data_IF_377859181880
#
_entry.id   IF_377859181880
#
_cell.length_a   1.000
_cell.length_b   1.000
_cell.length_c   1.000
_cell.angle_alpha   90.00
_cell.angle_beta   90.00
_cell.angle_gamma   90.00
#
_symmetry.space_group_name_H-M   'P 1'
#
loop_
_entity.id
_entity.type
_entity.pdbx_description
1 polymer ?
#
# COMPACT_ATOMS: atom_id res chain seq x y z
N UNK A 1 -19.18 10.54 8.41
CA UNK A 1 -18.46 9.87 6.93
C UNK A 1 -18.28 8.49 7.54
N UNK A 2 -19.24 7.51 7.15
CA UNK A 2 -18.45 5.70 7.31
C UNK A 2 -17.53 5.50 5.86
N UNK A 3 -16.50 5.64 6.53
CA UNK A 3 -15.33 5.07 5.45
C UNK A 3 -15.59 3.46 4.51
N UNK A 4 -16.30 3.78 3.58
CA UNK A 4 -16.66 2.51 2.92
C UNK A 4 -15.43 1.83 2.39
N UNK A 5 -15.10 1.19 2.89
CA UNK A 5 -13.82 0.09 2.91
C UNK A 5 -14.23 -1.21 1.37
N UNK A 6 -15.38 -1.16 1.37
CA UNK A 6 -15.72 -2.30 0.10
C UNK A 6 -15.56 -1.62 -0.64
N UNK A 7 -15.69 -0.43 -1.12
CA UNK A 7 -15.89 0.24 -2.43
C UNK A 7 -14.57 0.58 -2.58
N UNK A 8 -13.72 0.94 -1.78
CA UNK A 8 -12.14 0.63 -2.31
C UNK A 8 -11.26 -0.42 -2.35
N UNK A 9 -11.41 -1.59 -1.76
CA UNK A 9 -11.07 -3.04 -1.98
C UNK A 9 -11.89 -3.52 -3.58
N UNK A 10 -13.08 -2.95 -3.66
CA UNK A 10 -13.60 -3.49 -5.06
C UNK A 10 -12.91 -2.62 -6.32
N UNK A 11 -12.43 -1.44 -5.93
CA UNK A 11 -11.58 -0.65 -7.30
C UNK A 11 -10.64 -0.80 -7.17
N UNK A 12 -9.75 -1.48 -5.68
CA UNK A 12 -8.36 -2.02 -5.80
C UNK A 12 -8.18 -3.50 -6.53
N UNK A 13 -9.40 -4.51 -6.33
CA UNK A 13 -9.19 -5.54 -7.03
C UNK A 13 -9.29 -4.92 -8.78
N UNK A 14 -10.47 -4.33 -8.87
CA UNK A 14 -10.62 -3.87 -10.37
C UNK A 14 -9.18 -3.47 -11.27
N UNK A 15 -7.97 -2.84 -10.19
CA UNK A 15 -7.38 -2.05 -10.74
C UNK A 15 -6.14 -3.51 -11.78
N UNK A 16 -5.92 -2.70 -13.05
CA UNK A 16 -5.38 -3.87 -13.96
C UNK A 16 -3.74 -3.80 -14.05
N UNK A 17 -3.47 -2.38 -13.17
CA UNK A 17 -1.85 -2.31 -13.36
C UNK A 17 -1.42 -2.77 -12.42
N UNK A 18 -1.97 -3.23 -11.04
CA UNK A 18 -1.65 -4.10 -9.96
C UNK A 18 -1.31 -5.73 -10.63
N UNK A 19 -0.38 -5.85 -9.80
CA UNK A 19 -0.08 -7.60 -9.96
C UNK A 19 0.15 -8.30 -8.43
N UNK A 20 -0.11 -9.78 -8.97
CA UNK A 20 -0.19 -10.63 -7.39
C UNK A 20 0.88 -10.55 -6.55
N UNK A 21 1.97 -10.24 -6.47
CA UNK A 21 3.09 -8.83 -5.73
C UNK A 21 2.47 -8.16 -5.35
N UNK A 22 1.87 -7.17 -5.58
CA UNK A 22 1.62 -5.48 -5.26
C UNK A 22 0.29 -5.92 -4.46
N UNK A 23 -0.25 -7.04 -4.90
CA UNK A 23 -1.79 -6.84 -3.80
C UNK A 23 -0.69 -7.83 -2.61
N UNK A 24 -0.57 -8.94 -2.58
CA UNK A 24 0.44 -9.66 -1.42
C UNK A 24 1.08 -8.49 -0.50
N UNK A 25 2.06 -7.26 -1.37
CA UNK A 25 2.74 -6.16 -0.01
C UNK A 25 1.65 -5.77 0.52
N UNK A 26 0.29 -5.41 -0.72
CA UNK A 26 -0.94 -4.38 -0.11
C UNK A 26 -1.45 -4.83 1.15
N UNK A 27 -1.49 -6.39 1.30
CA UNK A 27 -2.40 -7.35 2.50
C UNK A 27 -1.22 -7.41 3.46
N UNK A 28 -0.17 -7.06 3.40
CA UNK A 28 1.18 -7.42 4.81
C UNK A 28 1.14 -6.29 5.05
N UNK A 29 0.84 -4.84 4.14
CA UNK A 29 0.83 -3.26 4.69
C UNK A 29 -0.60 -3.02 5.94
N UNK A 30 -1.29 -3.54 5.00
CA UNK A 30 -3.24 -4.04 5.78
C UNK A 30 -3.11 -4.56 6.84
N UNK A 31 -2.21 -5.46 7.23
CA UNK A 31 -2.11 -6.56 8.62
C UNK A 31 -1.16 -5.69 9.27
N UNK A 32 -0.72 -4.83 9.23
CA UNK A 32 0.43 -4.32 9.96
C UNK A 32 0.13 -2.74 10.48
N UNK A 33 -1.47 -1.96 10.10
CA UNK A 33 -2.00 -0.80 9.94
C UNK A 33 -1.86 -0.80 11.81
N UNK A 34 -1.87 0.52 12.21
CA UNK A 34 -1.95 0.92 13.40
C UNK A 34 -2.15 2.40 13.78
N UNK A 35 -3.21 3.11 14.35
CA UNK A 35 -3.68 4.34 13.93
C UNK A 35 -3.26 5.15 12.76
N UNK A 36 -4.11 4.48 11.61
CA UNK A 36 -3.93 4.73 10.23
C UNK A 36 -2.66 4.60 9.85
N UNK A 37 -1.58 4.15 10.04
CA UNK A 37 -0.06 3.79 9.53
C UNK A 37 0.53 2.42 9.86
N UNK A 38 0.75 1.99 8.57
CA UNK A 38 1.64 0.51 8.38
C UNK A 38 3.00 0.83 9.00
N UNK A 39 3.22 0.71 10.37
CA UNK A 39 4.63 0.87 10.29
C UNK A 39 5.61 -0.40 10.35
N UNK A 40 5.81 -0.43 9.03
CA UNK A 40 6.52 -1.57 8.89
C UNK A 40 7.78 -1.33 7.62
N UNK A 41 8.70 -1.92 7.46
CA UNK A 41 9.84 -1.80 6.69
C UNK A 41 9.74 -2.73 5.33
N UNK A 42 10.42 -2.00 4.01
CA UNK A 42 10.30 -3.03 2.76
C UNK A 42 11.29 -4.15 3.68
N UNK A 43 12.02 -4.07 4.18
CA UNK A 43 12.41 -5.09 4.50
C UNK A 43 12.11 -6.25 4.93
N UNK A 44 11.24 -5.73 6.19
CA UNK A 44 10.41 -6.75 7.08
C UNK A 44 9.16 -7.11 5.74
N UNK A 45 8.69 -6.45 4.78
CA UNK A 45 7.90 -7.28 4.06
C UNK A 45 8.53 -8.09 3.24
N UNK A 46 9.67 -8.14 2.82
CA UNK A 46 10.38 -8.82 1.55
C UNK A 46 10.80 -9.98 2.57
N UNK A 47 11.23 -10.03 3.67
CA UNK A 47 11.63 -11.45 4.39
C UNK A 47 10.11 -12.00 4.77
N UNK A 48 9.04 -11.58 5.20
CA UNK A 48 7.53 -11.85 5.21
C UNK A 48 7.15 -12.99 4.07
N UNK A 49 7.19 -12.16 2.68
CA UNK A 49 6.35 -12.86 1.60
C UNK A 49 7.52 -13.90 1.23
N UNK A 50 9.03 -13.67 1.34
CA UNK A 50 9.77 -14.53 0.73
C UNK A 50 10.48 -13.68 -0.48
N UNK A 51 10.39 -12.18 -0.75
CA UNK A 51 10.60 -11.26 -1.67
C UNK A 51 12.16 -10.87 -1.85
N UNK A 52 12.32 -10.49 -3.36
CA UNK A 52 13.67 -9.58 -3.01
C UNK A 52 13.09 -8.02 -3.02
N UNK A 53 13.74 -7.77 -2.26
CA UNK A 53 13.78 -6.10 -2.01
C UNK A 53 13.05 -5.43 -2.58
N UNK A 54 13.87 -5.79 -4.11
CA UNK A 54 13.97 -4.82 -5.77
C UNK A 54 11.58 -5.40 -5.99
N UNK A 55 11.86 -6.28 -5.78
CA UNK A 55 10.52 -6.45 -5.73
C UNK A 55 9.51 -5.77 -4.91
N UNK A 56 9.61 -5.65 -3.65
CA UNK A 56 8.82 -5.22 -2.52
C UNK A 56 8.81 -3.59 -2.93
N UNK A 57 10.12 -2.88 -3.09
CA UNK A 57 9.94 -1.35 -3.56
C UNK A 57 9.38 -1.47 -4.94
N UNK A 58 9.07 -1.92 -6.07
CA UNK A 58 8.52 -1.77 -6.97
C UNK A 58 6.96 -2.42 -6.90
N UNK A 59 6.68 -2.84 -6.07
CA UNK A 59 5.41 -3.26 -5.57
C UNK A 59 4.71 -1.74 -5.00
N UNK A 60 5.58 -1.35 -3.88
CA UNK A 60 5.24 -0.13 -3.09
C UNK A 60 5.42 0.75 -3.68
N UNK A 61 5.91 1.25 -4.83
CA UNK A 61 6.19 2.20 -6.08
C UNK A 61 4.45 2.09 -6.82
N UNK A 62 4.51 0.96 -6.37
CA UNK A 62 3.54 1.56 -7.84
C UNK A 62 1.57 1.18 -7.08
N UNK A 63 1.70 0.55 -6.03
CA UNK A 63 0.67 1.28 -4.78
C UNK A 63 0.73 2.45 -4.61
N UNK A 64 1.96 3.62 -4.54
CA UNK A 64 1.90 4.83 -4.87
C UNK A 64 1.60 5.43 -5.59
N UNK A 65 2.02 5.28 -6.95
CA UNK A 65 1.58 5.17 -8.04
C UNK A 65 0.19 5.34 -8.63
N UNK A 66 -0.61 4.28 -8.01
CA UNK A 66 -2.16 4.11 -7.96
C UNK A 66 -2.91 4.84 -7.08
N UNK A 67 -2.29 5.44 -6.22
CA UNK A 67 -2.78 6.77 -5.23
C UNK A 67 -3.10 5.52 -4.06
N UNK A 68 -3.06 4.57 -3.70
CA UNK A 68 -3.50 3.51 -2.76
C UNK A 68 -3.06 3.50 -1.42
N UNK A 69 -1.96 3.85 -1.69
CA UNK A 69 -1.13 4.01 -0.59
C UNK A 69 -0.16 5.47 -0.53
N UNK A 70 0.38 6.41 0.46
CA UNK A 70 0.97 7.91 0.83
C UNK A 70 2.34 7.10 1.90
N UNK A 71 2.88 7.56 1.46
CA UNK A 71 4.18 7.72 2.40
C UNK A 71 4.45 8.49 3.49
N UNK A 72 4.39 7.75 4.98
CA UNK A 72 4.40 8.57 5.74
C UNK A 72 5.82 8.86 6.31
N UNK A 73 6.37 10.31 6.37
CA UNK A 73 7.80 10.64 6.69
C UNK A 73 7.71 11.47 8.34
N UNK A 74 8.54 11.48 8.77
CA UNK A 74 8.77 11.93 10.38
C UNK A 74 10.02 12.16 9.97
N UNK A 75 10.78 13.74 10.33
CA UNK A 75 11.97 14.18 10.05
C UNK A 75 13.01 13.57 9.00
N UNK A 76 12.18 13.79 7.74
CA UNK A 76 12.90 13.40 6.13
C UNK A 76 12.62 11.80 6.43
N UNK A 77 13.06 10.82 7.53
CA UNK A 77 12.88 9.38 7.59
C UNK A 77 11.59 8.85 7.14
N UNK A 78 11.61 7.66 6.42
CA UNK A 78 10.13 6.71 6.06
C UNK A 78 9.92 6.67 8.01
N UNK A 79 8.64 6.39 8.14
CA UNK A 79 8.55 5.74 8.91
C UNK A 79 7.41 5.51 9.11
N UNK A 80 6.58 4.52 7.35
CA UNK A 80 5.79 3.98 7.12
C UNK A 80 4.30 4.06 6.05
N UNK A 81 3.67 3.73 6.42
CA UNK A 81 2.90 3.74 5.13
C UNK A 81 0.92 4.10 5.42
N UNK A 82 0.70 5.31 4.88
CA UNK A 82 -1.60 5.33 5.04
C UNK A 82 -2.20 4.68 3.86
N UNK A 83 -3.12 4.60 3.94
CA UNK A 83 -3.75 4.12 3.01
C UNK A 83 -4.92 5.73 2.60
N UNK A 84 -4.81 5.64 1.30
CA UNK A 84 -5.72 6.52 0.77
C UNK A 84 -7.03 5.95 0.71
N UNK A 85 -8.07 6.22 1.04
CA UNK A 85 -8.77 5.95 1.29
C UNK A 85 -10.16 6.29 0.27
N UNK A 86 -9.60 7.75 0.57
CA UNK A 86 -10.60 9.10 -0.80
C UNK A 86 -10.66 8.50 -1.93
N UNK A 87 -11.79 8.27 -2.57
CA UNK A 87 -12.09 8.18 -3.97
C UNK A 87 -11.01 8.15 -5.09
N UNK A 88 -10.50 6.63 -5.74
CA UNK A 88 -9.03 6.85 -6.02
C UNK A 88 -10.02 7.37 -7.45
N UNK A 89 -9.65 8.54 -7.94
CA UNK A 89 -9.84 9.63 -9.02
C UNK A 89 -9.19 8.58 -10.35
N UNK A 90 -9.69 8.45 -10.89
CA UNK A 90 -8.68 8.08 -11.96
C UNK A 90 -8.43 9.26 -12.73
N UNK A 91 -7.00 8.99 -12.87
CA UNK A 91 -6.02 9.98 -13.76
C UNK A 91 -6.85 10.65 -14.94
N UNK A 92 -7.40 11.58 -15.48
CA UNK A 92 -8.05 11.85 -16.30
C UNK A 92 -7.21 12.11 -17.84
#
# INVERSE_FOLDING_TARGET
MQQDYRSWLEAIAANRNLRGEDLRVLLVLLANTNNDCAQITPIEIANQLGLRDSNVARAIKRLFEEGIIKKKKFAGKLIGYRFSTEELEPEK
#
